data_IF_308990808809
#
_entry.id   IF_308990808809
#
_cell.length_a   1.000
_cell.length_b   1.000
_cell.length_c   1.000
_cell.angle_alpha   90.00
_cell.angle_beta   90.00
_cell.angle_gamma   90.00
#
_symmetry.space_group_name_H-M   'P 1'
#
loop_
_entity.id
_entity.type
_entity.pdbx_description
1 polymer ?
#
# COMPACT_ATOMS: atom_id res chain seq x y z
N UNK A 1 -16.97 10.47 -20.41
CA UNK A 1 -17.54 9.27 -20.02
C UNK A 1 -16.37 7.96 -19.72
N UNK A 2 -16.37 7.64 -18.35
CA UNK A 2 -15.54 6.68 -17.56
C UNK A 2 -15.71 5.55 -17.90
N UNK A 3 -14.95 4.64 -18.27
CA UNK A 3 -14.47 3.50 -18.67
C UNK A 3 -13.41 2.82 -17.67
N UNK A 4 -13.14 1.76 -17.16
CA UNK A 4 -12.51 1.71 -15.72
C UNK A 4 -10.48 2.08 -15.91
N UNK A 5 -10.85 2.68 -15.04
CA UNK A 5 -9.46 3.82 -14.78
C UNK A 5 -8.97 2.63 -13.60
N UNK A 6 -7.75 1.84 -13.93
CA UNK A 6 -6.66 2.26 -13.27
C UNK A 6 -5.92 3.23 -12.81
N UNK A 7 -5.87 3.38 -11.37
CA UNK A 7 -5.12 4.97 -11.39
C UNK A 7 -3.58 3.88 -11.68
N UNK A 8 -3.44 4.37 -13.26
CA UNK A 8 -1.83 4.34 -13.21
C UNK A 8 -1.30 5.90 -13.29
N UNK A 9 -0.86 6.13 -12.10
CA UNK A 9 -0.10 7.63 -11.83
C UNK A 9 0.88 7.47 -13.60
N UNK A 10 0.66 8.06 -14.67
CA UNK A 10 1.66 8.04 -15.77
C UNK A 10 1.86 9.72 -15.45
N UNK A 11 3.25 10.26 -15.55
CA UNK A 11 3.61 11.41 -15.38
C UNK A 11 4.14 11.72 -16.84
N UNK A 12 3.02 12.51 -17.53
CA UNK A 12 3.08 12.94 -18.82
C UNK A 12 4.99 14.42 -18.74
N UNK A 13 5.66 14.07 -19.55
CA UNK A 13 6.76 14.94 -19.32
C UNK A 13 6.02 16.44 -19.37
N UNK A 14 5.65 17.72 -18.96
CA UNK A 14 5.45 19.00 -19.45
C UNK A 14 6.98 19.57 -19.76
N UNK A 15 6.83 20.04 -20.72
CA UNK A 15 7.96 21.22 -21.15
C UNK A 15 7.40 22.44 -21.35
N UNK A 16 8.09 23.16 -20.17
CA UNK A 16 7.44 24.51 -20.43
C UNK A 16 9.20 25.50 -19.86
N UNK A 17 9.77 26.53 -20.87
CA UNK A 17 10.50 27.30 -20.60
C UNK A 17 10.56 27.95 -19.60
N UNK A 18 11.80 28.20 -18.92
CA UNK A 18 12.44 29.56 -18.41
C UNK A 18 12.12 29.79 -17.21
N UNK A 19 12.96 29.93 -16.06
CA UNK A 19 13.10 30.49 -14.59
C UNK A 19 12.37 29.93 -13.57
N UNK A 20 13.17 28.71 -13.63
CA UNK A 20 13.07 28.16 -12.05
C UNK A 20 14.38 26.72 -11.87
N UNK A 21 15.66 27.51 -11.84
CA UNK A 21 16.32 26.17 -11.78
C UNK A 21 16.89 25.23 -10.71
N UNK A 22 16.17 25.29 -9.56
CA UNK A 22 16.26 24.89 -7.97
C UNK A 22 15.23 23.54 -7.93
N UNK A 23 14.14 24.32 -7.98
CA UNK A 23 12.49 23.58 -7.92
C UNK A 23 12.27 22.48 -9.40
N UNK A 24 12.69 22.97 -10.45
CA UNK A 24 12.35 22.47 -11.51
C UNK A 24 13.39 21.07 -11.48
N UNK A 25 14.47 20.72 -11.04
CA UNK A 25 15.61 20.20 -10.77
C UNK A 25 15.47 18.96 -10.12
N UNK A 26 14.49 19.19 -8.76
CA UNK A 26 14.34 18.43 -7.74
C UNK A 26 13.12 17.33 -8.62
N UNK A 27 11.88 18.19 -9.10
CA UNK A 27 10.76 17.58 -9.57
C UNK A 27 11.03 16.58 -10.75
N UNK A 28 11.95 16.80 -11.36
CA UNK A 28 12.61 16.44 -12.86
C UNK A 28 13.20 15.06 -12.56
N UNK A 29 14.08 15.27 -12.16
CA UNK A 29 15.19 14.03 -10.71
C UNK A 29 14.04 13.41 -10.24
N UNK A 30 13.22 13.86 -9.54
CA UNK A 30 12.02 12.81 -9.16
C UNK A 30 11.15 12.02 -10.11
N UNK A 31 10.59 12.82 -11.20
CA UNK A 31 10.40 11.99 -12.39
C UNK A 31 11.01 10.90 -13.36
N UNK A 32 12.18 11.84 -13.44
CA UNK A 32 13.32 10.91 -14.09
C UNK A 32 13.49 9.91 -13.15
N UNK A 33 13.91 9.91 -11.75
CA UNK A 33 13.90 8.60 -11.06
C UNK A 33 13.11 7.70 -11.07
N UNK A 34 11.80 8.04 -10.97
CA UNK A 34 10.61 7.31 -11.38
C UNK A 34 10.15 6.67 -12.57
N UNK A 35 10.46 7.20 -13.36
CA UNK A 35 10.15 6.96 -14.80
C UNK A 35 11.40 6.02 -14.94
N UNK A 36 12.53 6.49 -15.07
CA UNK A 36 13.95 5.47 -15.55
C UNK A 36 13.91 4.37 -14.80
N UNK A 37 13.67 4.46 -13.03
CA UNK A 37 13.82 2.98 -12.41
C UNK A 37 12.63 2.07 -13.53
N UNK A 38 11.06 2.73 -13.27
CA UNK A 38 10.05 1.93 -14.10
C UNK A 38 9.89 1.18 -15.78
N UNK A 39 10.82 2.22 -16.32
CA UNK A 39 11.57 1.87 -17.88
C UNK A 39 12.63 0.72 -17.72
N UNK A 40 13.94 0.73 -16.48
CA UNK A 40 14.98 0.05 -16.91
C UNK A 40 14.37 -1.65 -16.25
N UNK A 41 13.49 -1.91 -15.97
CA UNK A 41 13.18 -3.54 -15.49
C UNK A 41 11.49 -4.00 -15.93
N UNK A 42 10.90 -3.68 -17.26
CA UNK A 42 10.13 -4.19 -17.91
C UNK A 42 10.43 -5.82 -18.06
N UNK A 43 10.95 -6.36 -17.48
CA UNK A 43 11.02 -8.17 -17.49
C UNK A 43 10.96 -9.19 -16.22
N UNK A 44 10.02 -8.58 -15.76
CA UNK A 44 9.34 -9.33 -14.62
C UNK A 44 7.95 -10.19 -15.06
N UNK A 45 8.49 -11.85 -15.16
CA UNK A 45 7.83 -12.48 -15.62
C UNK A 45 6.26 -12.29 -15.05
N UNK A 46 5.26 -12.20 -15.49
CA UNK A 46 3.89 -12.05 -15.26
C UNK A 46 3.56 -13.42 -14.96
N UNK A 47 3.16 -13.61 -13.82
CA UNK A 47 2.45 -14.45 -12.97
C UNK A 47 1.11 -14.90 -13.50
N UNK A 48 0.88 -15.95 -14.12
CA UNK A 48 -0.27 -16.37 -13.80
C UNK A 48 -1.24 -17.42 -12.64
N UNK A 49 -2.43 -17.37 -13.04
CA UNK A 49 -3.27 -17.80 -12.36
C UNK A 49 -3.23 -19.47 -11.41
N UNK A 50 -2.39 -20.47 -12.32
CA UNK A 50 -2.27 -22.09 -12.15
C UNK A 50 -0.88 -21.39 -11.08
N UNK A 51 -0.15 -20.58 -10.91
CA UNK A 51 1.06 -20.50 -9.97
C UNK A 51 0.43 -19.59 -8.74
N UNK A 52 -0.86 -19.05 -8.74
CA UNK A 52 -1.17 -18.38 -7.46
C UNK A 52 -1.76 -19.83 -6.45
N UNK A 53 -2.29 -20.53 -7.16
CA UNK A 53 -3.29 -22.33 -7.13
C UNK A 53 -2.03 -23.00 -6.53
N UNK A 54 -0.92 -22.99 -7.38
CA UNK A 54 0.11 -23.69 -6.60
C UNK A 54 0.66 -23.28 -5.29
N UNK A 55 0.89 -21.83 -5.58
CA UNK A 55 1.15 -21.58 -3.89
C UNK A 55 0.11 -21.08 -2.52
N UNK A 56 -0.93 -21.84 -3.00
CA UNK A 56 -2.06 -22.33 -1.88
C UNK A 56 -3.05 -21.31 -2.04
N UNK A 57 -3.63 -20.31 -3.28
CA UNK A 57 -4.93 -20.17 -3.68
C UNK A 57 -5.43 -20.67 -3.56
N UNK A 58 -6.95 -20.91 -2.82
CA UNK A 58 -8.10 -21.81 -3.26
C UNK A 58 -9.44 -20.98 -3.27
N UNK A 59 -10.67 -21.43 -4.03
CA UNK A 59 -11.72 -21.10 -4.20
C UNK A 59 -11.85 -19.52 -4.63
N UNK A 60 -10.63 -19.18 -5.60
CA UNK A 60 -11.07 -17.94 -6.70
C UNK A 60 -10.90 -17.93 -7.54
N UNK A 61 -11.47 -17.41 -8.73
CA UNK A 61 -10.82 -17.04 -9.67
C UNK A 61 -10.42 -15.83 -10.25
N UNK A 62 -9.04 -15.56 -10.40
CA UNK A 62 -9.09 -13.69 -10.42
C UNK A 62 -9.32 -13.37 -11.57
N UNK A 63 -10.37 -12.14 -11.79
CA UNK A 63 -10.21 -12.01 -13.46
C UNK A 63 -9.17 -11.07 -14.09
N UNK A 64 -9.26 -10.95 -15.25
CA UNK A 64 -8.29 -10.44 -16.44
C UNK A 64 -7.53 -9.27 -15.19
N UNK A 65 -8.42 -8.34 -15.42
CA UNK A 65 -8.26 -6.98 -14.69
C UNK A 65 -7.16 -7.18 -12.84
N UNK A 66 -8.15 -8.01 -12.36
CA UNK A 66 -7.35 -8.45 -11.04
C UNK A 66 -6.12 -8.93 -11.29
N UNK A 67 -5.94 -10.10 -11.87
CA UNK A 67 -4.44 -10.71 -12.01
C UNK A 67 -3.76 -9.58 -12.57
N UNK A 68 -3.84 -8.89 -13.79
CA UNK A 68 -3.31 -7.53 -14.00
C UNK A 68 -2.67 -6.58 -12.77
N UNK A 69 -3.79 -6.15 -11.90
CA UNK A 69 -3.66 -5.19 -10.60
C UNK A 69 -2.38 -6.28 -9.71
N UNK A 70 -2.69 -7.53 -9.86
CA UNK A 70 -1.64 -8.47 -8.79
C UNK A 70 -0.13 -8.31 -9.55
N UNK A 71 0.09 -8.24 -10.65
CA UNK A 71 1.29 -8.23 -11.46
C UNK A 71 1.82 -7.07 -11.13
N UNK A 72 1.29 -5.75 -11.32
CA UNK A 72 1.47 -4.54 -11.10
C UNK A 72 2.34 -4.30 -9.76
N UNK A 73 1.00 -5.12 -8.05
CA UNK A 73 2.17 -4.65 -7.18
C UNK A 73 2.94 -5.44 -7.06
N UNK A 74 3.04 -6.89 -7.41
CA UNK A 74 4.56 -7.48 -7.24
C UNK A 74 5.54 -6.81 -8.25
N UNK A 75 5.25 -5.99 -9.18
CA UNK A 75 6.34 -5.46 -9.61
C UNK A 75 7.28 -4.35 -9.08
N UNK A 76 5.48 -3.29 -8.34
CA UNK A 76 6.31 -2.69 -7.00
C UNK A 76 7.10 -3.38 -6.22
N UNK A 77 6.71 -4.65 -5.51
CA UNK A 77 7.30 -5.41 -3.95
C UNK A 77 8.73 -5.55 -5.14
N UNK A 78 9.54 -5.78 -6.22
CA UNK A 78 10.55 -6.16 -6.80
C UNK A 78 11.39 -5.29 -7.28
N UNK A 79 10.90 -4.24 -7.43
CA UNK A 79 11.25 -2.52 -7.31
C UNK A 79 11.80 -2.07 -5.98
N UNK A 80 10.97 -2.37 -5.10
CA UNK A 80 11.20 -1.56 -3.22
C UNK A 80 10.35 -0.84 -3.33
N UNK A 81 9.36 -0.48 -4.01
CA UNK A 81 8.65 0.93 -4.22
C UNK A 81 6.81 0.58 -3.83
N UNK A 82 6.64 0.97 -2.42
CA UNK A 82 5.12 0.65 -1.99
C UNK A 82 4.16 1.42 -3.48
N UNK A 83 2.95 1.05 -2.88
CA UNK A 83 1.80 1.10 -3.81
C UNK A 83 0.34 1.24 -3.34
N UNK A 84 -0.53 2.20 -3.98
CA UNK A 84 -1.72 2.74 -3.34
C UNK A 84 -2.72 1.78 -4.35
N UNK A 85 -3.79 0.89 -4.35
CA UNK A 85 -4.39 0.55 -5.21
C UNK A 85 -5.93 1.29 -4.70
N UNK A 86 -6.36 1.79 -5.43
CA UNK A 86 -7.70 3.05 -5.88
C UNK A 86 -8.60 2.11 -6.31
N UNK A 87 -8.44 1.24 -6.66
CA UNK A 87 -9.96 0.57 -7.43
C UNK A 87 -11.53 0.64 -6.49
N UNK A 88 -12.59 0.89 -7.59
CA UNK A 88 -13.43 1.32 -6.77
C UNK A 88 -13.78 0.46 -5.94
N UNK A 89 -14.57 0.71 -5.20
CA UNK A 89 -15.16 -0.45 -3.96
C UNK A 89 -16.34 -1.69 -4.53
N UNK A 90 -15.89 -3.20 -4.16
CA UNK A 90 -16.44 -4.15 -4.78
C UNK A 90 -15.59 -4.99 -5.99
N UNK A 91 -14.75 -4.08 -6.67
CA UNK A 91 -13.41 -4.89 -7.94
C UNK A 91 -12.70 -5.60 -7.20
N UNK A 92 -12.69 -6.01 -5.98
CA UNK A 92 -11.99 -7.38 -5.20
C UNK A 92 -10.58 -7.16 -4.84
N UNK A 93 -9.89 -5.80 -4.41
CA UNK A 93 -8.75 -5.12 -4.12
C UNK A 93 -8.63 -6.37 -2.60
N UNK A 94 -9.25 -6.59 -1.86
CA UNK A 94 -8.82 -7.55 -0.72
C UNK A 94 -8.62 -8.85 -1.40
N UNK A 95 -8.94 -9.51 -2.32
CA UNK A 95 -8.96 -10.46 -3.12
C UNK A 95 -7.33 -10.21 -4.14
N UNK A 96 -7.01 -9.23 -4.53
CA UNK A 96 -5.93 -9.15 -4.91
C UNK A 96 -4.81 -9.08 -4.14
N UNK A 97 -4.84 -8.52 -3.02
CA UNK A 97 -3.90 -8.21 -1.64
C UNK A 97 -3.64 -9.47 -1.21
N UNK A 98 -4.85 -10.35 -1.01
CA UNK A 98 -4.49 -11.85 -0.56
C UNK A 98 -3.48 -12.41 -1.43
N UNK A 99 -3.94 -12.60 -2.76
CA UNK A 99 -3.15 -12.81 -3.65
C UNK A 99 -1.78 -12.68 -4.06
N UNK A 100 -1.25 -11.39 -3.86
CA UNK A 100 -0.24 -11.05 -3.38
C UNK A 100 1.00 -11.54 -1.98
N UNK A 101 -0.07 -11.41 -1.11
CA UNK A 101 0.89 -12.24 0.13
C UNK A 101 0.75 -13.68 -0.03
N UNK A 102 -0.43 -14.47 -0.90
CA UNK A 102 0.45 -15.70 -1.26
C UNK A 102 1.61 -15.77 -2.63
N UNK A 103 1.62 -14.62 -3.16
CA UNK A 103 2.78 -15.05 -4.01
C UNK A 103 4.45 -15.03 -2.68
N UNK A 104 3.80 -13.76 -2.28
CA UNK A 104 5.27 -13.05 -1.16
C UNK A 104 5.28 -14.47 -0.54
N UNK A 105 5.02 -14.76 -0.10
CA UNK A 105 5.00 -16.50 1.06
C UNK A 105 5.02 -17.97 0.30
N UNK A 106 4.92 -18.21 -0.49
CA UNK A 106 4.77 -18.99 -1.24
C UNK A 106 6.28 -19.32 -2.29
N UNK A 107 6.03 -17.95 -3.45
CA UNK A 107 7.20 -17.95 -3.83
C UNK A 107 8.45 -17.47 -3.50
N UNK A 108 8.02 -16.24 -2.41
CA UNK A 108 9.32 -15.73 -1.86
C UNK A 108 9.82 -15.86 0.03
N UNK A 109 9.43 -16.81 0.31
CA UNK A 109 8.73 -17.03 1.22
C UNK A 109 9.06 -16.30 3.04
N UNK A 110 8.92 -15.17 2.17
CA UNK A 110 8.65 -13.78 3.10
C UNK A 110 7.67 -13.87 4.41
N UNK A 111 7.92 -13.10 5.13
CA UNK A 111 6.86 -13.50 6.09
C UNK A 111 7.75 -12.40 7.28
N UNK A 112 6.74 -11.69 8.61
CA UNK A 112 5.82 -12.00 8.48
C UNK A 112 5.21 -10.70 8.20
N UNK A 113 3.47 -10.77 7.63
CA UNK A 113 2.76 -9.39 6.82
C UNK A 113 2.13 -9.03 7.63
N UNK A 114 1.69 -7.32 7.97
CA UNK A 114 0.71 -7.04 8.65
C UNK A 114 -0.38 -6.45 7.87
N UNK A 115 -1.71 -6.50 8.64
CA UNK A 115 -2.59 -6.17 7.67
C UNK A 115 -3.65 -4.88 8.61
N UNK A 116 -3.60 -3.84 8.56
CA UNK A 116 -4.29 -2.90 9.12
C UNK A 116 -5.86 -2.54 8.56
N UNK A 117 -6.96 -3.02 8.98
CA UNK A 117 -8.49 -2.53 8.95
C UNK A 117 -8.92 -2.38 9.66
N UNK A 118 -10.50 -1.59 9.39
CA UNK A 118 -11.19 -0.99 10.10
C UNK A 118 -12.23 -2.29 10.90
N UNK A 119 -12.53 -2.25 12.05
CA UNK A 119 -13.06 -3.16 13.32
C UNK A 119 -14.38 -3.83 12.28
N UNK A 120 -15.05 -2.77 11.40
CA UNK A 120 -16.63 -3.70 10.91
C UNK A 120 -15.79 -4.83 9.68
N UNK A 121 -14.56 -4.46 9.50
CA UNK A 121 -14.65 -5.55 7.72
C UNK A 121 -13.06 -6.47 8.46
N UNK A 122 -13.10 -6.27 9.74
CA UNK A 122 -11.94 -7.47 10.18
C UNK A 122 -12.27 -8.85 10.20
N UNK A 123 -13.74 -9.05 10.53
CA UNK A 123 -14.08 -10.47 10.42
C UNK A 123 -14.30 -10.50 9.47
N UNK A 124 -14.58 -10.11 7.99
CA UNK A 124 -15.04 -10.37 6.62
C UNK A 124 -13.37 -10.65 6.16
N UNK A 125 -11.87 -9.58 6.52
CA UNK A 125 -10.75 -10.21 5.89
C UNK A 125 -10.17 -11.36 6.97
N UNK A 126 -10.81 -11.88 7.74
CA UNK A 126 -10.68 -13.25 8.55
C UNK A 126 -11.08 -14.39 7.54
N UNK A 127 -12.29 -13.98 7.28
CA UNK A 127 -13.32 -15.04 6.63
C UNK A 127 -12.69 -15.45 5.04
N UNK A 128 -12.17 -14.08 4.91
CA UNK A 128 -11.58 -14.53 2.53
C UNK A 128 -10.33 -14.98 2.92
N UNK A 129 -9.91 -14.94 4.20
CA UNK A 129 -8.25 -14.89 4.28
C UNK A 129 -8.28 -16.36 4.24
N UNK A 130 -9.62 -17.43 5.48
CA UNK A 130 -9.85 -18.49 5.56
C UNK A 130 -10.06 -19.29 3.90
N UNK A 131 -10.56 -18.67 3.28
CA UNK A 131 -11.52 -19.16 2.42
C UNK A 131 -10.60 -19.19 0.93
N UNK A 132 -9.46 -18.11 0.82
CA UNK A 132 -8.83 -17.84 -0.01
C UNK A 132 -7.38 -18.69 0.11
N UNK A 133 -6.87 -18.57 1.02
CA UNK A 133 -5.83 -18.91 1.53
C UNK A 133 -5.82 -19.52 2.79
N UNK A 134 -6.25 -20.93 3.02
CA UNK A 134 -6.42 -21.46 4.41
C UNK A 134 -4.58 -21.75 4.75
N UNK A 135 -3.40 -21.72 3.77
CA UNK A 135 -2.59 -22.44 4.16
C UNK A 135 -1.58 -20.88 4.95
N UNK A 136 -2.24 -19.81 4.94
CA UNK A 136 -1.32 -19.08 5.71
C UNK A 136 -2.10 -18.44 6.68
N UNK A 137 -0.69 -19.27 7.83
CA UNK A 137 -1.33 -19.06 9.29
C UNK A 137 -1.43 -17.27 9.97
N UNK A 138 -2.84 -17.23 9.98
CA UNK A 138 -3.38 -15.98 10.31
C UNK A 138 -3.59 -15.56 11.83
N UNK A 139 -2.86 -14.26 12.13
CA UNK A 139 -3.03 -14.05 13.56
C UNK A 139 -4.20 -13.07 13.58
N UNK A 140 -5.48 -13.24 14.20
CA UNK A 140 -6.12 -11.64 14.95
C UNK A 140 -5.58 -11.03 15.78
N UNK A 141 -5.14 -10.02 15.98
CA UNK A 141 -4.72 -9.22 17.03
C UNK A 141 -5.78 -8.25 17.61
N UNK A 142 -7.07 -8.60 18.08
CA UNK A 142 -7.99 -8.13 19.03
C UNK A 142 -8.19 -8.47 20.31
N UNK A 143 -9.36 -7.36 20.79
CA UNK A 143 -9.65 -7.64 21.73
C UNK A 143 -9.39 -7.19 23.40
N UNK A 144 -9.73 -7.60 24.66
CA UNK A 144 -9.46 -7.27 25.72
C UNK A 144 -7.40 -7.40 26.19
N UNK A 145 -7.48 -6.31 27.33
CA UNK A 145 -5.73 -6.51 27.71
C UNK A 145 -5.32 -7.82 27.62
N UNK A 146 -5.87 -8.47 28.88
CA UNK A 146 -5.65 -9.78 29.40
C UNK A 146 -5.46 -10.83 27.68
N UNK A 147 -6.42 -10.67 26.84
CA UNK A 147 -6.16 -11.73 26.06
C UNK A 147 -5.66 -11.31 25.17
N UNK A 148 -5.27 -9.89 25.14
CA UNK A 148 -4.25 -9.51 24.35
C UNK A 148 -2.58 -9.71 24.88
N UNK A 149 -2.61 -9.63 25.90
CA UNK A 149 -1.05 -10.06 26.45
C UNK A 149 -0.76 -11.52 26.76
N UNK A 150 -1.73 -12.46 26.65
CA UNK A 150 -1.66 -13.83 26.11
C UNK A 150 -0.74 -14.10 24.36
N UNK A 151 -1.80 -13.21 23.45
CA UNK A 151 -1.56 -13.48 22.39
C UNK A 151 0.02 -12.63 22.27
N UNK A 152 0.21 -11.92 23.11
CA UNK A 152 1.64 -10.96 22.45
C UNK A 152 3.01 -12.27 23.36
N UNK A 153 2.44 -12.99 23.96
CA UNK A 153 3.29 -14.12 24.78
C UNK A 153 3.36 -15.01 23.99
N UNK A 154 2.37 -15.34 23.17
CA UNK A 154 2.39 -16.73 21.72
C UNK A 154 3.12 -16.26 21.16
N UNK A 155 2.98 -14.64 20.63
CA UNK A 155 3.71 -13.77 19.11
C UNK A 155 5.56 -14.29 19.29
N UNK A 156 5.36 -13.94 20.74
CA UNK A 156 7.01 -13.71 21.30
C UNK A 156 8.01 -15.15 21.49
N UNK A 157 6.69 -16.32 21.52
CA UNK A 157 7.57 -17.75 21.62
C UNK A 157 7.36 -17.80 20.17
N UNK A 158 6.74 -18.04 19.31
CA UNK A 158 5.94 -18.68 18.30
C UNK A 158 6.01 -17.51 16.89
N UNK A 159 7.51 -17.77 16.68
CA UNK A 159 7.30 -16.80 15.53
C UNK A 159 6.98 -17.70 14.23
N UNK A 160 6.33 -18.30 13.82
CA UNK A 160 5.55 -19.44 12.87
C UNK A 160 4.71 -18.57 11.95
N UNK A 161 3.85 -17.44 12.73
CA UNK A 161 3.02 -17.15 11.83
C UNK A 161 3.48 -16.34 10.48
N UNK A 162 2.47 -16.03 9.61
CA UNK A 162 2.63 -15.50 8.36
C UNK A 162 1.60 -14.15 8.38
N UNK A 163 0.50 -13.92 8.61
CA UNK A 163 -0.51 -12.27 8.91
C UNK A 163 -0.80 -12.24 10.17
N UNK A 164 -0.34 -10.92 10.64
CA UNK A 164 -1.08 -10.39 11.58
C UNK A 164 -2.17 -9.37 11.43
N UNK A 165 -3.36 -9.88 11.61
CA UNK A 165 -5.00 -8.78 11.07
C UNK A 165 -4.69 -8.41 12.10
N UNK A 166 -5.13 -6.56 12.36
CA UNK A 166 -5.19 -5.82 13.18
C UNK A 166 -6.32 -4.63 12.87
N UNK A 167 -6.66 -3.70 13.87
CA UNK A 167 -7.11 -2.43 14.05
C UNK A 167 -6.19 -1.27 14.21
N UNK A 168 -7.00 -0.11 13.56
CA UNK A 168 -5.71 0.64 13.76
C UNK A 168 -5.84 1.00 15.37
N UNK A 169 -6.39 1.43 15.90
CA UNK A 169 -6.82 1.22 17.45
C UNK A 169 -5.82 0.62 18.11
N UNK A 170 -5.74 -0.75 17.70
CA UNK A 170 -4.69 -1.71 18.59
C UNK A 170 -3.34 -1.19 17.93
N UNK A 171 -3.49 -0.87 16.97
CA UNK A 171 -1.91 -0.66 16.10
C UNK A 171 -1.29 0.93 17.36
N UNK A 172 -2.11 1.60 17.61
CA UNK A 172 -1.89 2.82 18.44
C UNK A 172 -1.57 2.63 19.56
N UNK A 173 -2.22 1.13 20.37
CA UNK A 173 -2.57 0.95 21.67
C UNK A 173 -1.07 -0.02 22.00
N UNK A 174 -0.86 -0.84 21.28
CA UNK A 174 0.51 -1.50 21.53
C UNK A 174 1.44 -1.51 20.57
N UNK A 175 1.76 -0.14 20.09
CA UNK A 175 2.98 0.31 18.99
C UNK A 175 4.01 -0.04 19.59
N UNK A 176 4.69 -0.38 20.59
CA UNK A 176 5.85 -0.39 21.16
C UNK A 176 5.80 -2.08 21.17
N UNK A 177 4.92 -2.92 21.24
CA UNK A 177 5.08 -4.33 21.17
C UNK A 177 5.30 -4.82 19.09
N UNK A 178 3.98 -4.09 18.90
CA UNK A 178 4.41 -4.23 17.23
C UNK A 178 5.11 -3.45 16.22
N UNK A 179 6.26 -2.52 17.14
CA UNK A 179 7.62 -2.30 16.29
C UNK A 179 8.77 -3.15 16.33
N UNK A 180 8.77 -3.97 17.33
CA UNK A 180 9.03 -5.27 17.52
C UNK A 180 9.71 -6.42 16.20
N UNK A 181 8.36 -6.21 15.31
CA UNK A 181 8.45 -6.63 14.32
C UNK A 181 9.02 -6.22 12.99
N UNK A 182 9.67 -6.66 12.42
CA UNK A 182 10.21 -6.39 10.85
C UNK A 182 9.71 -6.88 9.73
N UNK A 183 8.06 -6.16 9.52
CA UNK A 183 7.13 -6.50 8.57
C UNK A 183 7.25 -6.10 6.94
N UNK A 184 7.09 -7.61 6.11
CA UNK A 184 7.82 -7.50 4.89
C UNK A 184 6.80 -6.83 3.97
N UNK A 185 5.81 -6.96 4.74
CA UNK A 185 4.36 -6.03 3.75
C UNK A 185 3.54 -5.39 4.97
N UNK A 186 3.44 -4.62 4.84
CA UNK A 186 2.10 -3.26 5.59
C UNK A 186 1.14 -3.15 4.42
N UNK A 187 -0.27 -3.44 4.37
CA UNK A 187 -1.20 -3.77 4.01
C UNK A 187 -2.44 -2.62 5.37
N UNK A 188 -2.72 -1.41 4.59
CA UNK A 188 -3.42 -0.68 5.29
C UNK A 188 -4.66 -0.22 4.38
N UNK A 189 -5.54 -1.18 4.79
CA UNK A 189 -7.22 -0.98 4.11
C UNK A 189 -8.22 0.04 4.71
N UNK A 190 -8.83 1.39 3.29
CA UNK A 190 -9.30 2.12 3.99
C UNK A 190 -8.60 3.26 4.59
N UNK A 191 -7.41 3.46 3.60
CA UNK A 191 -6.38 4.17 4.03
C UNK A 191 -6.34 6.07 4.03
N UNK A 192 -7.64 6.64 3.63
CA UNK A 192 -7.92 7.47 3.97
C UNK A 192 -7.87 8.06 5.70
N UNK A 193 -7.98 6.82 6.20
CA UNK A 193 -8.09 6.81 7.93
C UNK A 193 -6.08 7.83 7.74
N UNK A 194 -5.12 7.80 6.78
CA UNK A 194 -3.89 8.47 6.55
C UNK A 194 -4.19 9.78 6.21
N UNK A 195 -4.96 10.26 5.72
CA UNK A 195 -5.05 11.71 5.38
C UNK A 195 -3.98 12.86 5.62
N UNK A 196 -3.69 12.33 7.01
CA UNK A 196 -3.05 13.30 7.40
C UNK A 196 -1.52 12.87 8.06
N UNK A 197 -0.89 13.28 7.92
CA UNK A 197 0.75 13.58 8.36
C UNK A 197 0.71 13.60 9.91
N UNK A 198 0.38 14.74 10.43
CA UNK A 198 0.39 14.59 11.95
C UNK A 198 -0.70 13.96 12.42
N UNK A 199 -1.18 13.21 12.76
CA UNK A 199 -1.80 12.04 12.63
C UNK A 199 -1.05 11.70 13.43
N UNK A 200 -1.21 11.09 15.16
CA UNK A 200 -0.65 9.93 15.97
C UNK A 200 -0.84 8.51 15.17
N UNK A 201 -1.55 8.00 14.22
CA UNK A 201 -1.96 6.98 13.62
C UNK A 201 -0.31 7.24 12.21
N UNK A 202 -0.48 7.89 11.69
CA UNK A 202 0.49 8.15 10.83
C UNK A 202 2.01 8.17 11.33
N UNK A 203 1.54 8.82 12.11
CA UNK A 203 3.62 8.79 12.73
C UNK A 203 4.11 7.58 13.42
N UNK A 204 2.95 6.68 14.05
CA UNK A 204 3.36 5.66 15.09
C UNK A 204 3.35 4.33 13.75
N UNK A 205 2.59 4.39 12.76
CA UNK A 205 2.71 3.60 11.40
C UNK A 205 3.99 3.36 10.79
N UNK A 206 4.49 4.84 10.39
CA UNK A 206 5.60 5.47 10.08
C UNK A 206 7.33 4.95 10.86
N UNK A 207 6.90 4.88 11.50
CA UNK A 207 8.11 4.22 12.80
C UNK A 207 8.48 2.41 12.51
N UNK A 208 7.23 1.93 11.93
CA UNK A 208 6.99 0.37 11.78
C UNK A 208 8.19 0.24 10.74
N UNK A 209 8.96 -0.72 11.06
CA UNK A 209 9.95 -1.17 10.06
C UNK A 209 9.38 -2.23 9.35
N UNK A 210 9.21 -1.87 7.89
CA UNK A 210 7.97 -2.33 6.81
C UNK A 210 9.10 -2.45 5.44
N UNK A 211 9.27 -3.69 4.86
CA UNK A 211 9.83 -3.75 3.24
C UNK A 211 9.02 -2.97 2.29
N UNK A 212 7.65 -3.26 2.26
CA UNK A 212 6.49 -2.90 1.58
C UNK A 212 5.41 -2.31 2.22
N UNK A 213 5.21 -0.94 1.76
CA UNK A 213 3.52 -1.06 2.35
C UNK A 213 2.64 -0.97 0.88
N UNK A 214 1.46 -1.02 1.54
CA UNK A 214 0.27 -1.35 0.26
C UNK A 214 -1.22 -0.67 0.95
N UNK A 215 -1.50 0.85 0.52
CA UNK A 215 -2.76 1.67 0.55
C UNK A 215 -3.52 1.06 -0.07
N UNK A 216 -4.94 0.94 0.47
CA UNK A 216 -6.34 0.42 -0.13
C UNK A 216 -7.05 1.73 -0.04
N UNK A 217 -7.71 1.83 -1.04
CA UNK A 217 -8.38 3.42 -1.12
C UNK A 217 -9.81 2.39 -2.25
N UNK A 218 -10.92 2.83 -1.30
CA UNK A 218 -12.10 2.85 -2.15
C UNK A 218 -12.48 4.21 -2.40
N UNK A 219 -12.13 5.66 -2.19
CA UNK A 219 -12.83 6.73 -2.27
C UNK A 219 -11.32 7.39 -3.38
N UNK A 220 -11.68 8.23 -5.04
CA UNK A 220 -11.12 9.13 -4.91
C UNK A 220 -10.35 9.73 -4.41
N UNK A 221 -9.04 9.90 -4.64
CA UNK A 221 -7.70 10.78 -3.90
C UNK A 221 -8.12 12.39 -4.35
N UNK A 222 -9.41 12.55 -5.20
CA UNK A 222 -9.35 13.59 -6.01
C UNK A 222 -9.06 15.24 -5.86
N UNK A 223 -9.69 15.09 -4.29
CA UNK A 223 -10.02 16.62 -3.76
C UNK A 223 -9.39 16.86 -2.42
N UNK A 224 -8.00 16.55 -2.93
CA UNK A 224 -7.39 17.02 -1.69
C UNK A 224 -5.76 17.09 -1.85
N UNK A 225 -5.18 17.49 -2.30
CA UNK A 225 -3.53 17.12 -2.69
C UNK A 225 -2.90 16.81 -1.72
N UNK A 226 -3.05 17.63 -0.26
CA UNK A 226 -3.11 17.64 0.92
C UNK A 226 -2.60 16.22 1.32
N UNK A 227 -3.57 15.37 0.96
CA UNK A 227 -4.50 14.11 1.35
C UNK A 227 -3.36 13.14 0.55
N UNK A 228 -3.43 13.38 -1.09
CA UNK A 228 -2.11 12.72 -1.65
C UNK A 228 -1.06 12.39 -1.26
N UNK A 229 -0.62 13.78 -1.24
CA UNK A 229 0.97 13.47 -0.81
C UNK A 229 0.94 13.16 0.76
N UNK A 230 0.39 13.11 1.85
CA UNK A 230 0.00 12.44 3.04
C UNK A 230 0.46 10.84 2.80
N UNK A 231 -0.60 10.29 1.53
CA UNK A 231 -0.46 9.10 1.35
C UNK A 231 1.13 8.44 0.59
N UNK A 232 1.41 9.59 -0.29
CA UNK A 232 2.74 9.33 -0.91
C UNK A 232 4.15 9.18 0.25
N UNK A 233 4.40 10.08 1.27
CA UNK A 233 4.97 10.23 1.79
C UNK A 233 4.67 9.08 3.02
N UNK A 234 3.80 8.36 3.14
CA UNK A 234 3.40 7.12 4.62
C UNK A 234 4.50 5.83 3.00
N UNK A 235 4.17 6.16 2.01
CA UNK A 235 4.53 4.98 0.99
C UNK A 235 6.20 5.00 1.05
N UNK A 236 6.40 6.43 0.60
CA UNK A 236 7.75 6.47 0.38
C UNK A 236 8.44 7.83 0.72
N UNK A 237 8.74 7.42 1.85
CA UNK A 237 9.11 8.97 2.67
C UNK A 237 10.82 9.68 2.03
N UNK A 238 11.08 8.48 1.69
CA UNK A 238 12.69 9.01 1.28
C UNK A 238 12.12 10.00 0.25
N UNK A 239 11.29 9.23 -0.68
CA UNK A 239 11.13 10.54 -2.05
C UNK A 239 9.71 11.38 -1.81
N UNK A 240 9.08 11.19 -0.79
CA UNK A 240 7.75 12.38 -0.56
C UNK A 240 8.30 12.71 1.17
N UNK A 241 9.50 13.74 0.97
CA UNK A 241 9.63 13.72 2.49
C UNK A 241 8.67 14.62 2.97
N UNK A 242 8.34 14.62 4.42
CA UNK A 242 7.09 15.94 5.09
C UNK A 242 6.93 17.17 4.60
N UNK A 243 8.55 17.97 4.61
CA UNK A 243 9.10 19.17 4.86
C UNK A 243 8.83 19.86 3.12
N UNK A 244 8.15 19.25 2.05
CA UNK A 244 7.77 19.27 0.86
C UNK A 244 6.39 19.20 0.36
N UNK A 245 5.49 19.18 1.27
CA UNK A 245 4.17 18.90 1.44
C UNK A 245 3.86 20.23 0.82
N UNK A 246 3.86 21.14 1.56
CA UNK A 246 3.60 22.96 1.42
C UNK A 246 4.08 23.32 -0.47
N UNK A 247 5.30 23.26 -0.96
CA UNK A 247 5.80 23.46 -2.39
C UNK A 247 4.84 22.25 -3.69
N UNK A 248 4.45 20.95 -3.03
CA UNK A 248 4.32 20.31 -3.60
C UNK A 248 2.24 20.69 -4.20
N UNK A 249 1.85 21.00 -2.89
CA UNK A 249 0.36 21.73 -3.04
C UNK A 249 0.48 22.94 -4.10
N UNK A 250 1.38 23.92 -3.03
CA UNK A 250 1.75 25.08 -4.16
C UNK A 250 2.03 24.68 -5.84
N UNK A 251 2.92 24.20 -6.15
CA UNK A 251 3.10 23.65 -7.87
C UNK A 251 1.67 23.36 -8.22
N UNK A 252 1.38 22.24 -7.85
CA UNK A 252 -0.11 21.93 -8.50
C UNK A 252 -1.11 22.72 -8.65
N UNK A 253 -1.77 23.86 -7.77
CA UNK A 253 -2.34 24.23 -7.78
C UNK A 253 -2.59 25.54 -8.74
N UNK A 254 -0.98 25.60 -9.10
CA UNK A 254 -0.64 26.97 -10.25
C UNK A 254 -1.11 26.29 -11.34
N UNK A 255 -0.38 24.89 -11.57
CA UNK A 255 -1.00 24.26 -12.56
C UNK A 255 -2.73 23.91 -12.96
N UNK A 256 -3.09 23.69 -12.07
CA UNK A 256 -4.45 23.88 -12.02
C UNK A 256 -5.28 25.07 -13.15
N UNK A 257 -4.62 26.04 -12.16
CA UNK A 257 -5.17 27.82 -12.70
C UNK A 257 -4.40 27.93 -14.21
N UNK A 258 -3.57 27.51 -14.10
CA UNK A 258 -2.89 27.85 -15.47
C UNK A 258 -3.19 27.29 -17.05
N UNK A 259 -4.20 25.31 -16.52
CA UNK A 259 -4.96 24.60 -17.38
C UNK A 259 -6.36 25.38 -17.34
N UNK A 260 -6.89 26.28 -16.26
CA UNK A 260 -7.89 26.88 -16.24
C UNK A 260 -8.62 28.34 -17.20
N UNK A 261 -7.18 28.89 -17.18
CA UNK A 261 -6.77 30.27 -17.64
C UNK A 261 -6.15 30.32 -19.17
N UNK A 262 -5.63 29.25 -19.73
CA UNK A 262 -5.50 28.70 -21.15
C UNK A 262 -6.90 28.33 -22.12
N UNK A 263 -8.39 27.99 -21.55
CA UNK A 263 -9.31 27.94 -21.80
C UNK A 263 -10.20 29.00 -22.88
#
# INVERSE_FOLDING_TARGET
>A
RVHGGFWKVNIAEGRGNGACCFEACVMSCFFQTVSNKYKSRQGSESIIQEQLRQWGLTAIHLCPYQLEGVNWMISCYEIGHGCILGDEMGLGKTCQTICLLVFLSGKLHRRPFMIICPLSVLNNWRDELKRFSPSLSTVIYSGGKEERAELQQDLKSNHGFHILLTTYEMCLKDAAFLKRFNWTCLVVDEAQRLKNQDSLLHKTLSEYSTDFRLLLTGTPIQNNLQELYSMLAFIEPIIFPKQLADEFVCYYHKIEKDTETGK
#
